data_IF_989130762142
#
_entry.id   IF_989130762142
#
_cell.length_a   1.000
_cell.length_b   1.000
_cell.length_c   1.000
_cell.angle_alpha   90.00
_cell.angle_beta   90.00
_cell.angle_gamma   90.00
#
_symmetry.space_group_name_H-M   'P 1'
#
loop_
_entity.id
_entity.type
_entity.pdbx_description
1 polymer ?
#
# COMPACT_ATOMS: atom_id res chain seq x y z
N UNK A 1 -12.36 -56.21 -3.47
CA UNK A 1 -11.28 -55.78 -1.88
C UNK A 1 -9.64 -55.14 -2.86
N UNK A 2 -10.13 -53.31 -2.44
CA UNK A 2 -11.23 -52.68 -1.69
C UNK A 2 -10.75 -51.70 -2.62
N UNK A 3 -11.67 -51.11 -2.74
CA UNK A 3 -11.91 -49.70 -3.79
C UNK A 3 -11.83 -48.35 -2.24
N UNK A 4 -10.62 -48.04 -2.50
CA UNK A 4 -10.08 -47.11 -1.72
C UNK A 4 -10.67 -45.40 -2.60
N UNK A 5 -11.76 -44.88 -2.29
CA UNK A 5 -12.46 -44.00 -2.88
C UNK A 5 -11.88 -43.42 -1.71
N UNK A 6 -10.86 -42.09 -2.20
CA UNK A 6 -10.28 -40.82 -1.14
C UNK A 6 -11.28 -39.98 -1.61
N UNK A 7 -12.00 -39.90 -1.00
CA UNK A 7 -13.02 -38.64 -0.90
C UNK A 7 -12.18 -37.25 -0.63
N UNK A 8 -11.64 -36.92 -1.75
CA UNK A 8 -10.84 -35.33 -1.83
C UNK A 8 -12.35 -34.63 -1.65
N UNK A 9 -12.53 -34.05 -0.39
CA UNK A 9 -13.68 -33.08 -0.18
C UNK A 9 -13.27 -32.29 -1.08
N UNK A 10 -14.18 -31.62 -2.19
CA UNK A 10 -13.77 -30.91 -2.93
C UNK A 10 -14.07 -29.79 -2.37
N UNK A 11 -13.23 -28.66 -2.08
CA UNK A 11 -13.09 -27.09 -1.89
C UNK A 11 -13.70 -26.37 -2.70
N UNK A 12 -14.77 -25.41 -2.88
CA UNK A 12 -15.26 -24.12 -3.43
C UNK A 12 -14.79 -23.42 -3.49
N UNK A 13 -14.12 -22.14 -4.61
CA UNK A 13 -13.89 -21.44 -4.45
C UNK A 13 -14.58 -20.29 -5.05
N UNK A 14 -14.97 -19.71 -4.02
CA UNK A 14 -15.90 -18.43 -4.40
C UNK A 14 -15.32 -16.76 -3.36
N UNK A 15 -16.03 -15.70 -4.76
CA UNK A 15 -15.85 -14.49 -3.40
C UNK A 15 -16.79 -15.12 -2.30
N UNK A 16 -15.95 -13.96 -1.04
CA UNK A 16 -16.44 -13.99 -0.14
C UNK A 16 -17.71 -12.71 0.19
N UNK A 17 -18.79 -13.08 1.29
CA UNK A 17 -19.72 -12.07 1.32
C UNK A 17 -19.45 -11.80 3.15
N UNK A 18 -20.47 -11.17 3.52
CA UNK A 18 -20.48 -10.49 4.73
C UNK A 18 -21.02 -11.45 5.53
N UNK A 19 -21.21 -12.36 5.56
CA UNK A 19 -21.55 -14.09 6.35
C UNK A 19 -20.44 -14.78 6.39
N UNK A 20 -19.67 -14.65 5.37
CA UNK A 20 -18.43 -15.54 6.30
C UNK A 20 -17.35 -14.82 7.00
N UNK A 21 -17.63 -13.30 7.63
CA UNK A 21 -17.07 -12.87 8.23
C UNK A 21 -16.26 -13.69 9.44
N UNK A 22 -16.94 -14.47 10.32
CA UNK A 22 -16.63 -15.08 11.48
C UNK A 22 -15.43 -16.08 11.04
N UNK A 23 -15.67 -16.66 9.90
CA UNK A 23 -14.81 -17.57 9.05
C UNK A 23 -13.79 -17.15 8.78
N UNK A 24 -13.30 -15.90 8.37
CA UNK A 24 -12.33 -15.17 8.08
C UNK A 24 -11.75 -14.69 9.26
N UNK A 25 -12.44 -14.20 10.11
CA UNK A 25 -11.78 -13.14 11.31
C UNK A 25 -10.90 -14.62 11.99
N UNK A 26 -11.71 -16.20 12.29
CA UNK A 26 -11.09 -16.87 13.07
C UNK A 26 -9.70 -17.80 12.08
N UNK A 27 -9.80 -17.59 10.59
CA UNK A 27 -8.67 -17.76 9.82
C UNK A 27 -7.50 -16.74 9.94
N UNK A 28 -7.84 -15.46 10.11
CA UNK A 28 -6.70 -14.18 9.80
C UNK A 28 -5.84 -14.37 11.73
N UNK A 29 -6.54 -15.06 12.52
CA UNK A 29 -5.48 -15.35 13.90
C UNK A 29 -4.29 -15.98 13.31
N UNK A 30 -4.09 -16.89 12.59
CA UNK A 30 -2.95 -17.69 12.37
C UNK A 30 -1.84 -16.70 11.78
N UNK A 31 -2.52 -15.43 11.08
CA UNK A 31 -1.23 -14.54 10.65
C UNK A 31 -1.18 -13.39 11.11
N UNK A 32 -2.33 -12.73 12.27
CA UNK A 32 -2.23 -12.11 12.72
C UNK A 32 -3.17 -12.09 14.08
N UNK A 33 -2.32 -12.65 15.38
CA UNK A 33 -2.84 -12.86 16.40
C UNK A 33 -3.80 -11.73 16.87
N UNK A 34 -3.11 -10.44 16.87
CA UNK A 34 -3.58 -9.52 17.76
C UNK A 34 -4.16 -8.63 16.97
N UNK A 35 -4.74 -8.55 15.52
CA UNK A 35 -5.24 -7.39 14.68
C UNK A 35 -6.32 -8.18 13.92
N UNK A 36 -6.90 -9.67 13.69
CA UNK A 36 -7.84 -10.82 13.43
C UNK A 36 -8.89 -9.88 13.56
N UNK A 37 -9.60 -9.60 14.69
CA UNK A 37 -11.18 -8.84 15.11
C UNK A 37 -11.39 -7.12 14.81
N UNK A 38 -10.49 -6.66 14.27
CA UNK A 38 -10.10 -5.06 13.73
C UNK A 38 -10.28 -5.48 12.38
N UNK A 39 -10.66 -7.10 11.57
CA UNK A 39 -10.52 -7.28 10.29
C UNK A 39 -12.02 -6.09 9.60
N UNK A 40 -11.87 -5.61 8.88
CA UNK A 40 -12.86 -4.98 7.69
C UNK A 40 -13.38 -6.05 6.50
N UNK A 41 -12.28 -7.30 6.63
CA UNK A 41 -12.78 -8.34 5.08
C UNK A 41 -14.09 -8.94 5.53
N UNK A 42 -14.99 -9.25 4.57
CA UNK A 42 -14.70 -9.24 3.17
C UNK A 42 -14.71 -7.65 2.98
N UNK A 43 -14.70 -6.82 3.11
CA UNK A 43 -14.67 -5.45 2.46
C UNK A 43 -13.25 -4.87 2.59
N UNK A 44 -13.24 -4.39 1.45
CA UNK A 44 -11.62 -3.97 0.96
C UNK A 44 -11.97 -2.73 0.20
N UNK A 45 -11.24 -1.33 0.70
CA UNK A 45 -10.95 -0.43 0.56
C UNK A 45 -9.73 -0.14 0.03
N UNK A 46 -10.04 0.95 -1.73
CA UNK A 46 -8.60 1.02 -1.77
C UNK A 46 -9.07 2.52 -2.61
N UNK A 47 -8.29 3.77 -2.39
CA UNK A 47 -8.59 4.93 -3.00
C UNK A 47 -7.33 5.35 -3.46
N UNK A 48 -7.16 6.44 -4.43
CA UNK A 48 -5.78 7.14 -4.39
C UNK A 48 -6.66 8.44 -4.70
N UNK A 49 -5.76 9.67 -4.54
CA UNK A 49 -5.82 11.11 -4.58
C UNK A 49 -4.60 11.39 -5.42
N UNK A 50 -4.42 12.11 -6.68
CA UNK A 50 -3.73 12.76 -7.03
C UNK A 50 -3.25 14.38 -6.70
N UNK A 51 -2.48 14.76 -6.21
CA UNK A 51 -1.82 16.53 -5.90
C UNK A 51 -1.42 17.45 -7.20
N UNK A 52 -1.41 17.83 -7.01
CA UNK A 52 -0.39 19.18 -8.19
C UNK A 52 -0.16 19.94 -7.46
N UNK A 53 1.48 20.47 -7.87
CA UNK A 53 1.59 21.98 -7.58
C UNK A 53 2.05 22.76 -8.57
N UNK A 54 1.52 23.94 -8.73
CA UNK A 54 1.22 24.62 -10.28
C UNK A 54 1.86 26.06 -9.67
N UNK A 55 2.37 26.60 -10.31
CA UNK A 55 3.40 28.18 -10.85
C UNK A 55 2.99 28.25 -12.33
N UNK A 56 2.42 30.00 -12.08
CA UNK A 56 2.65 30.64 -13.40
C UNK A 56 1.58 29.69 -14.34
N UNK A 57 0.57 29.61 -13.71
CA UNK A 57 -0.72 28.34 -14.12
C UNK A 57 0.62 27.02 -15.03
N UNK A 58 1.23 26.83 -14.90
CA UNK A 58 1.67 25.23 -15.04
C UNK A 58 1.87 24.74 -14.29
N UNK A 59 1.62 23.23 -14.61
CA UNK A 59 2.31 22.17 -13.41
C UNK A 59 3.46 22.02 -13.04
N UNK A 60 3.82 21.87 -12.12
CA UNK A 60 5.53 22.23 -11.50
C UNK A 60 5.89 20.73 -11.08
N UNK A 61 4.84 20.01 -10.10
CA UNK A 61 5.17 18.84 -9.71
C UNK A 61 3.60 18.46 -9.11
N UNK A 62 3.97 16.97 -9.08
CA UNK A 62 3.02 16.15 -8.39
C UNK A 62 3.08 15.11 -7.15
N UNK A 63 2.16 14.71 -6.87
CA UNK A 63 2.34 13.62 -5.80
C UNK A 63 1.01 12.71 -5.85
N UNK A 64 1.34 11.54 -5.93
CA UNK A 64 0.24 10.55 -5.87
C UNK A 64 0.16 9.56 -4.28
N UNK A 65 -1.44 9.94 -3.72
CA UNK A 65 -1.44 8.73 -2.15
C UNK A 65 -2.53 8.27 -2.42
N UNK A 66 -1.98 6.86 -2.11
CA UNK A 66 -3.21 5.69 -2.61
C UNK A 66 -3.20 5.03 -0.62
N UNK A 67 -4.66 5.20 -0.26
CA UNK A 67 -5.31 4.25 0.71
C UNK A 67 -5.22 2.90 0.14
N UNK A 68 -4.90 1.98 1.12
CA UNK A 68 -5.11 0.69 0.90
C UNK A 68 -5.57 0.05 2.36
N UNK A 69 -6.69 -0.26 2.75
CA UNK A 69 -7.45 -1.00 3.87
C UNK A 69 -8.24 -2.58 3.44
N UNK A 70 -7.15 -3.57 3.39
CA UNK A 70 -7.67 -5.25 3.45
C UNK A 70 -7.93 -5.44 4.39
N UNK A 71 -8.42 -4.96 5.64
CA UNK A 71 -9.04 -5.24 6.51
C UNK A 71 -7.82 -5.96 7.82
N UNK A 72 -6.88 -5.82 7.54
CA UNK A 72 -6.81 -6.11 9.24
C UNK A 72 -5.86 -4.57 9.90
N UNK A 73 -4.75 -3.74 8.80
CA UNK A 73 -4.40 -2.79 8.92
C UNK A 73 -4.90 -1.59 7.66
N UNK A 74 -5.54 -0.21 7.78
CA UNK A 74 -5.10 0.19 6.66
C UNK A 74 -4.14 1.41 6.59
N UNK A 75 -3.34 1.41 5.61
CA UNK A 75 -2.29 2.08 5.41
C UNK A 75 -2.00 3.02 3.92
N UNK A 76 -0.97 3.98 3.90
CA UNK A 76 -0.97 4.78 2.82
C UNK A 76 0.49 4.48 2.23
N UNK A 77 0.71 4.73 0.83
CA UNK A 77 1.41 4.69 0.08
C UNK A 77 1.58 6.17 -0.70
N UNK A 78 2.79 6.47 -0.75
CA UNK A 78 2.92 8.38 -1.45
C UNK A 78 3.95 7.74 -2.37
N UNK A 79 3.45 7.54 -3.87
CA UNK A 79 3.71 7.47 -4.88
C UNK A 79 3.84 8.45 -6.01
N UNK A 80 5.29 8.32 -7.42
CA UNK A 80 5.57 9.28 -8.32
C UNK A 80 5.52 10.67 -7.50
N UNK A 81 6.14 11.08 -6.47
CA UNK A 81 6.35 12.65 -6.09
C UNK A 81 7.85 13.18 -6.62
N UNK A 82 6.81 13.69 -8.16
CA UNK A 82 7.87 14.79 -8.45
C UNK A 82 7.92 15.76 -8.65
N UNK A 83 9.02 16.64 -9.01
CA UNK A 83 8.81 18.37 -8.81
C UNK A 83 10.01 18.71 -10.15
N UNK A 84 9.36 19.39 -10.90
CA UNK A 84 9.72 19.67 -11.77
C UNK A 84 11.28 20.49 -11.83
N UNK A 85 12.70 19.91 -12.42
CA UNK A 85 13.98 20.17 -12.37
C UNK A 85 14.40 21.76 -11.72
N UNK A 86 13.54 22.85 -12.61
CA UNK A 86 14.30 24.29 -12.26
C UNK A 86 13.26 24.44 -10.97
N UNK A 87 12.44 23.60 -10.46
CA UNK A 87 11.80 24.36 -9.45
C UNK A 87 12.03 23.75 -7.76
N UNK A 88 12.68 23.08 -8.16
CA UNK A 88 13.65 21.91 -6.47
C UNK A 88 14.02 23.04 -6.16
N UNK A 89 14.38 22.89 -4.44
CA UNK A 89 15.27 23.68 -3.55
C UNK A 89 14.04 24.34 -3.03
N UNK A 90 12.79 24.66 -3.52
CA UNK A 90 11.98 25.85 -2.93
C UNK A 90 10.77 24.96 -2.22
N UNK A 91 11.18 24.23 -1.27
CA UNK A 91 10.02 23.75 -0.87
C UNK A 91 8.81 23.11 -1.40
N UNK A 92 8.77 22.92 -2.83
CA UNK A 92 7.07 22.25 -3.43
C UNK A 92 7.02 21.13 -3.26
N UNK A 93 8.30 20.06 -3.17
CA UNK A 93 8.24 18.77 -2.71
C UNK A 93 8.08 18.01 -1.52
N UNK A 94 7.66 19.08 -0.64
CA UNK A 94 7.42 18.98 0.71
C UNK A 94 6.01 19.14 1.14
N UNK A 95 6.00 20.47 0.50
CA UNK A 95 4.43 20.96 0.27
C UNK A 95 3.20 19.93 -0.01
N UNK A 96 3.56 19.23 -1.29
CA UNK A 96 2.54 18.19 -2.33
C UNK A 96 3.07 17.19 -1.16
N UNK A 97 3.86 16.61 -0.84
CA UNK A 97 3.63 15.39 0.52
C UNK A 97 3.40 15.78 1.52
N UNK A 98 3.28 16.70 1.94
CA UNK A 98 2.25 17.23 3.18
C UNK A 98 0.78 16.74 2.96
N UNK A 99 0.58 17.58 2.03
CA UNK A 99 -0.60 17.93 0.97
C UNK A 99 -1.19 15.89 1.15
N UNK A 100 -0.19 15.25 0.50
CA UNK A 100 -0.66 13.79 0.65
C UNK A 100 -0.82 13.21 2.12
N UNK A 101 0.30 13.45 2.82
CA UNK A 101 -0.09 12.28 4.21
C UNK A 101 -1.08 13.01 4.66
N UNK A 102 -1.50 14.45 4.79
CA UNK A 102 -2.87 14.69 5.47
C UNK A 102 -4.03 14.49 4.72
N UNK A 103 -4.09 13.70 3.33
CA UNK A 103 -5.32 13.01 2.97
C UNK A 103 -5.58 12.20 3.02
N UNK A 104 -4.24 11.07 3.19
CA UNK A 104 -3.87 9.45 3.72
C UNK A 104 -4.57 9.70 5.42
N UNK A 105 -3.90 10.37 5.95
CA UNK A 105 -4.56 10.28 7.38
C UNK A 105 -5.68 10.83 7.69
N UNK A 106 -6.57 11.72 7.09
CA UNK A 106 -7.95 12.06 7.24
C UNK A 106 -8.99 11.13 6.25
N UNK A 107 -8.21 10.11 5.45
CA UNK A 107 -9.05 8.39 4.91
C UNK A 107 -8.50 7.20 5.82
N UNK A 108 -7.87 7.49 6.61
CA UNK A 108 -7.97 6.69 7.64
C UNK A 108 -6.43 5.62 7.90
N UNK A 109 -5.67 6.28 7.25
CA UNK A 109 -4.22 5.31 7.17
C UNK A 109 -3.62 5.71 8.60
N UNK A 110 -3.13 4.30 9.18
CA UNK A 110 -2.68 4.44 10.61
C UNK A 110 -1.03 4.26 10.34
N UNK A 111 -0.48 4.03 9.46
CA UNK A 111 1.29 3.91 8.74
C UNK A 111 0.70 4.43 6.82
N UNK A 112 2.37 4.91 6.31
CA UNK A 112 2.55 5.32 5.32
C UNK A 112 3.90 4.69 4.81
N UNK A 113 4.15 4.16 3.63
CA UNK A 113 4.92 4.14 3.25
C UNK A 113 5.25 4.37 1.79
N UNK A 114 6.66 4.62 1.79
CA UNK A 114 7.31 5.39 0.59
C UNK A 114 8.62 4.60 0.41
N UNK A 115 8.88 4.59 -1.11
CA UNK A 115 10.03 3.64 -1.61
C UNK A 115 11.18 4.61 -1.92
N UNK A 116 12.05 4.76 -1.64
CA UNK A 116 13.50 5.16 -1.92
C UNK A 116 14.83 4.76 -2.20
N UNK A 117 15.20 4.63 -3.72
CA UNK A 117 15.93 3.90 -3.41
C UNK A 117 17.85 4.70 -3.42
N UNK A 118 17.65 6.46 -3.75
CA UNK A 118 18.59 6.90 -3.61
C UNK A 118 19.10 7.44 -1.95
N UNK A 119 20.16 8.12 -1.99
CA UNK A 119 20.60 8.45 -0.55
C UNK A 119 19.36 9.85 -0.64
N UNK A 120 19.94 10.57 -1.77
CA UNK A 120 18.99 11.62 -1.40
C UNK A 120 17.93 11.73 -0.89
N UNK A 121 16.95 10.85 -1.95
CA UNK A 121 15.47 10.23 -1.60
C UNK A 121 15.30 9.98 -0.18
N UNK A 122 15.78 9.41 0.37
CA UNK A 122 16.35 8.65 1.53
C UNK A 122 16.14 9.80 2.88
N UNK A 123 17.35 10.78 2.71
CA UNK A 123 17.18 11.77 3.52
C UNK A 123 16.37 13.10 3.18
N UNK A 124 15.15 13.30 2.13
CA UNK A 124 14.28 14.06 1.96
C UNK A 124 13.06 13.36 2.89
N UNK A 125 12.93 12.38 2.59
CA UNK A 125 11.62 11.56 3.23
C UNK A 125 11.84 11.25 4.68
N UNK A 126 12.88 11.29 5.09
CA UNK A 126 14.04 11.14 6.57
C UNK A 126 13.30 12.85 7.43
N UNK A 127 13.64 14.09 6.22
CA UNK A 127 13.38 14.77 6.92
C UNK A 127 12.09 15.11 7.02
N UNK A 128 11.56 14.78 6.49
CA UNK A 128 9.82 14.52 6.79
C UNK A 128 9.12 13.76 8.29
N UNK A 129 9.98 13.04 8.41
CA UNK A 129 9.83 11.96 10.07
C UNK A 129 9.76 10.66 9.52
N UNK A 130 9.85 10.16 7.91
CA UNK A 130 10.10 8.64 7.99
C UNK A 130 11.09 7.98 8.51
N UNK A 131 10.82 6.93 9.17
CA UNK A 131 12.06 5.74 9.55
C UNK A 131 12.45 4.45 8.42
N UNK A 132 13.58 4.46 8.07
CA UNK A 132 14.10 3.41 7.16
C UNK A 132 13.30 1.98 8.21
N UNK A 133 12.21 1.52 7.34
CA UNK A 133 11.43 0.08 7.76
C UNK A 133 12.21 -0.88 6.53
N UNK A 134 12.82 -1.92 6.95
CA UNK A 134 12.07 -3.61 5.85
C UNK A 134 11.22 -4.28 5.60
N UNK A 135 10.84 -4.40 4.37
CA UNK A 135 9.32 -4.86 3.97
C UNK A 135 9.75 -6.28 3.82
N UNK A 136 8.99 -7.52 3.79
CA UNK A 136 9.33 -8.86 2.97
C UNK A 136 9.08 -8.76 1.60
N UNK A 137 8.70 -8.10 0.85
CA UNK A 137 9.47 -7.93 -0.49
C UNK A 137 10.04 -8.89 -1.80
N UNK A 138 8.96 -9.74 -1.55
CA UNK A 138 9.35 -10.95 -2.74
C UNK A 138 8.40 -10.47 -4.14
N UNK A 139 9.24 -10.28 -5.55
CA UNK A 139 8.67 -9.93 -6.82
C UNK A 139 8.86 -11.35 -7.21
N UNK A 140 7.61 -11.68 -7.84
CA UNK A 140 7.36 -12.63 -8.99
C UNK A 140 6.95 -11.99 -10.26
N UNK A 141 7.77 -12.37 -10.94
CA UNK A 141 7.82 -11.13 -12.34
C UNK A 141 7.24 -12.83 -13.34
N UNK A 142 6.36 -12.39 -13.92
CA UNK A 142 5.83 -13.37 -15.10
C UNK A 142 6.58 -12.95 -15.93
N UNK A 143 7.07 -14.65 -16.73
CA UNK A 143 7.88 -14.38 -18.01
C UNK A 143 9.59 -13.83 -17.52
N UNK A 144 9.73 -13.22 -16.80
CA UNK A 144 11.27 -12.71 -16.67
C UNK A 144 12.70 -13.93 -17.44
N UNK A 145 12.89 -13.89 -18.76
CA UNK A 145 13.85 -14.42 -18.61
C UNK A 145 15.09 -14.37 -17.28
N UNK A 146 16.23 -15.66 -16.41
CA UNK A 146 17.18 -15.07 -16.11
C UNK A 146 18.25 -14.53 -17.03
N UNK A 147 18.15 -13.18 -17.02
CA UNK A 147 19.53 -12.65 -17.83
C UNK A 147 18.75 -11.19 -17.59
N UNK A 148 18.73 -10.46 -16.21
CA UNK A 148 18.83 -9.11 -16.18
C UNK A 148 19.92 -8.81 -14.73
N UNK A 149 20.84 -8.80 -15.10
CA UNK A 149 22.05 -8.12 -14.43
C UNK A 149 22.18 -6.66 -13.64
#
# INVERSE_FOLDING_TARGET
MTEHEEHRESAVVRPASSADRTGITRLLRHLHAAGAEGTTLPRVRQEAQTFVATKDEQVAGLVVATLVDYGIEAYGTVEELVVEPGSRGRGLGRSLLDRGLSWLAASGAEVVFVSALDEDVVTFYASAGFTPCTGPWLAWVPNRNPACE
#
